data_IF_319432784232
#
_entry.id   IF_319432784232
#
_cell.length_a   1.000
_cell.length_b   1.000
_cell.length_c   1.000
_cell.angle_alpha   90.00
_cell.angle_beta   90.00
_cell.angle_gamma   90.00
#
_symmetry.space_group_name_H-M   'P 1'
#
loop_
_entity.id
_entity.type
_entity.pdbx_description
1 polymer ?
#
# COMPACT_ATOMS: atom_id res chain seq x y z
N UNK A 1 -7.99 13.92 -11.57
CA UNK A 1 -6.62 13.58 -10.57
C UNK A 1 -6.59 14.67 -9.74
N UNK A 2 -7.29 14.47 -8.54
CA UNK A 2 -7.01 15.68 -7.25
C UNK A 2 -5.85 15.04 -6.26
N UNK A 3 -5.19 16.17 -5.72
CA UNK A 3 -4.04 16.17 -4.88
C UNK A 3 -4.63 16.23 -3.40
N UNK A 4 -6.24 16.72 -3.17
CA UNK A 4 -6.53 16.36 -1.99
C UNK A 4 -8.39 16.02 -1.91
N UNK A 5 -8.83 15.61 -0.67
CA UNK A 5 -10.00 15.23 -0.87
C UNK A 5 -10.60 16.68 -0.15
N UNK A 6 -10.07 17.55 -0.27
CA UNK A 6 -10.86 19.11 0.69
C UNK A 6 -11.95 19.73 -0.55
N UNK A 7 -13.10 19.67 0.31
CA UNK A 7 -13.90 20.46 -0.71
C UNK A 7 -14.68 19.42 -1.19
N UNK A 8 -14.38 17.73 -1.05
CA UNK A 8 -15.24 16.81 -2.11
C UNK A 8 -16.45 16.36 -0.62
N UNK A 9 -17.65 16.20 -1.14
CA UNK A 9 -18.61 15.36 -0.18
C UNK A 9 -18.34 14.57 0.14
N UNK A 10 -19.06 13.66 1.20
CA UNK A 10 -19.05 11.84 1.12
C UNK A 10 -20.11 11.47 0.02
N UNK A 11 -21.61 12.03 -0.63
CA UNK A 11 -22.05 11.78 -1.59
C UNK A 11 -20.99 11.63 -3.00
N UNK A 12 -19.86 12.54 -2.90
CA UNK A 12 -19.82 12.90 -4.26
C UNK A 12 -18.51 11.59 -4.29
N UNK A 13 -17.92 10.97 -2.62
CA UNK A 13 -16.93 10.15 -2.92
C UNK A 13 -17.06 8.63 -2.76
N UNK A 14 -18.45 8.28 -2.32
CA UNK A 14 -18.88 7.35 -2.26
C UNK A 14 -19.30 6.79 -4.28
N UNK A 15 -18.92 7.92 -4.85
CA UNK A 15 -19.42 7.27 -6.29
C UNK A 15 -18.14 6.64 -6.76
N UNK A 16 -17.03 6.68 -6.52
CA UNK A 16 -15.88 5.68 -6.58
C UNK A 16 -15.89 4.22 -6.09
N UNK A 17 -15.21 3.76 -7.05
CA UNK A 17 -15.56 2.75 -6.23
C UNK A 17 -13.70 2.22 -5.58
N UNK A 18 -12.62 2.78 -5.89
CA UNK A 18 -11.71 2.83 -5.64
C UNK A 18 -10.90 4.55 -5.44
N UNK A 19 -9.92 5.04 -4.18
CA UNK A 19 -8.85 5.85 -4.18
C UNK A 19 -7.77 5.13 -4.47
N UNK A 20 -7.65 5.77 -5.34
CA UNK A 20 -5.86 5.64 -5.57
C UNK A 20 -4.84 6.88 -5.46
N UNK A 21 -4.04 6.75 -3.99
CA UNK A 21 -3.24 6.94 -3.35
C UNK A 21 -1.81 7.18 -3.93
N UNK A 22 -1.40 7.72 -4.16
CA UNK A 22 0.14 7.71 -4.72
C UNK A 22 1.17 8.92 -4.02
N UNK A 23 2.00 8.70 -3.36
CA UNK A 23 2.64 9.64 -2.65
C UNK A 23 1.98 10.53 -1.69
N UNK A 24 0.79 10.14 -1.23
CA UNK A 24 -0.04 11.35 -0.67
C UNK A 24 -1.30 10.65 0.13
N UNK A 25 -1.35 11.44 1.52
CA UNK A 25 -2.28 10.62 2.34
C UNK A 25 -3.25 12.18 2.87
N UNK A 26 -4.47 12.01 2.92
CA UNK A 26 -5.46 12.96 3.51
C UNK A 26 -4.12 13.60 4.36
N UNK A 27 -3.96 14.91 4.87
CA UNK A 27 -3.19 15.96 5.61
C UNK A 27 -4.07 16.94 6.64
N UNK A 28 -5.58 17.18 6.41
CA UNK A 28 -6.16 17.94 6.50
C UNK A 28 -7.39 17.39 7.94
N UNK A 29 -7.86 17.39 8.66
CA UNK A 29 -9.14 17.06 9.91
C UNK A 29 -9.94 16.43 8.60
N UNK A 30 -10.52 17.83 7.93
CA UNK A 30 -11.84 17.28 7.30
C UNK A 30 -11.63 16.48 6.29
N UNK A 31 -10.83 16.04 5.09
CA UNK A 31 -10.59 15.15 4.43
C UNK A 31 -10.14 13.73 5.35
N UNK A 32 -9.61 13.96 6.20
CA UNK A 32 -9.23 12.87 7.01
C UNK A 32 -10.74 12.49 7.43
N UNK A 33 -11.49 13.01 8.26
CA UNK A 33 -12.66 12.51 8.46
C UNK A 33 -13.86 12.06 7.66
N UNK A 34 -13.58 12.12 6.46
CA UNK A 34 -14.15 12.00 4.87
C UNK A 34 -13.87 10.60 4.67
N UNK A 35 -12.40 10.49 4.66
CA UNK A 35 -11.74 9.51 4.31
C UNK A 35 -11.99 8.06 5.50
N UNK A 36 -11.55 8.30 6.25
CA UNK A 36 -12.40 7.26 7.41
C UNK A 36 -13.82 7.04 7.18
N UNK A 37 -14.82 7.85 7.21
CA UNK A 37 -16.16 7.53 6.37
C UNK A 37 -16.21 6.54 5.26
N UNK A 38 -15.30 7.43 4.07
CA UNK A 38 -15.58 6.08 3.22
C UNK A 38 -14.84 5.17 3.34
N UNK A 39 -13.92 4.57 3.97
CA UNK A 39 -13.66 3.47 3.94
C UNK A 39 -14.45 2.24 4.98
N UNK A 40 -14.80 3.27 6.51
CA UNK A 40 -15.60 2.81 6.85
C UNK A 40 -16.73 2.15 6.70
N UNK A 41 -17.59 2.88 5.40
CA UNK A 41 -18.32 2.66 4.90
C UNK A 41 -18.49 1.54 3.27
N UNK A 42 -17.11 0.89 3.42
CA UNK A 42 -16.78 -0.31 2.28
C UNK A 42 -15.99 0.47 1.18
N UNK A 43 -15.63 1.68 1.53
CA UNK A 43 -14.77 2.12 -0.16
C UNK A 43 -13.61 1.62 0.16
N UNK A 44 -12.93 1.72 -1.46
CA UNK A 44 -11.77 0.87 -1.82
C UNK A 44 -10.62 1.72 -1.54
N UNK A 45 -9.43 1.69 -1.48
CA UNK A 45 -8.21 1.67 -1.84
C UNK A 45 -7.07 1.23 -1.92
N UNK A 46 -6.33 2.16 -3.15
CA UNK A 46 -4.93 1.42 -3.63
C UNK A 46 -3.80 2.31 -3.23
N UNK A 47 -2.96 2.16 -1.91
CA UNK A 47 -2.29 3.10 -1.86
C UNK A 47 -1.04 2.52 -2.14
N UNK A 48 0.01 3.69 -2.81
CA UNK A 48 1.23 3.02 -3.36
C UNK A 48 2.39 4.48 -2.67
N UNK A 49 3.56 3.79 -1.73
CA UNK A 49 4.62 4.15 -1.33
C UNK A 49 4.27 5.32 -0.39
N UNK A 50 4.56 6.71 -0.72
CA UNK A 50 4.43 7.45 0.65
C UNK A 50 3.15 7.98 0.95
N UNK A 51 2.20 7.21 0.19
CA UNK A 51 0.88 7.07 0.54
C UNK A 51 0.36 6.45 1.99
N UNK A 52 1.37 5.66 2.82
CA UNK A 52 0.89 5.19 3.95
C UNK A 52 1.67 5.51 5.00
N UNK A 53 2.69 6.79 4.38
CA UNK A 53 3.52 7.51 5.00
C UNK A 53 3.22 8.08 6.27
N UNK A 54 3.04 7.73 7.63
CA UNK A 54 2.59 8.16 8.79
C UNK A 54 3.56 8.11 10.15
N UNK A 55 4.29 9.64 10.54
CA UNK A 55 5.11 9.10 11.85
C UNK A 55 4.58 9.80 12.99
N UNK A 56 5.29 9.90 14.38
CA UNK A 56 5.04 10.34 15.49
C UNK A 56 3.96 11.85 15.56
N UNK A 57 4.63 12.26 14.12
CA UNK A 57 3.73 13.99 14.45
C UNK A 57 2.89 13.53 13.45
N UNK A 58 1.84 12.96 12.98
CA UNK A 58 0.72 12.69 11.94
C UNK A 58 -0.64 12.52 12.70
N UNK A 59 -0.12 12.42 13.59
CA UNK A 59 -0.82 11.83 14.79
C UNK A 59 -2.80 11.40 14.58
N UNK A 60 -2.53 10.10 13.71
CA UNK A 60 -3.80 9.76 13.11
C UNK A 60 -3.44 8.05 13.61
N UNK A 61 -4.49 7.78 14.85
CA UNK A 61 -4.32 6.89 15.50
C UNK A 61 -5.24 5.42 14.28
N UNK A 62 -6.37 6.33 14.08
CA UNK A 62 -6.92 5.31 12.72
C UNK A 62 -6.30 4.71 11.52
N UNK A 63 -5.56 5.73 11.10
CA UNK A 63 -5.01 5.39 10.11
C UNK A 63 -3.73 4.24 10.33
N UNK A 64 -3.34 4.36 11.52
CA UNK A 64 -2.25 2.84 11.66
C UNK A 64 -3.17 1.73 11.92
N UNK A 65 -4.52 1.72 12.23
CA UNK A 65 -5.10 0.62 12.07
C UNK A 65 -5.74 0.32 11.27
N UNK A 66 -6.01 1.53 9.96
CA UNK A 66 -6.25 0.96 9.01
C UNK A 66 -5.04 -0.01 8.00
N UNK A 67 -4.04 1.18 8.06
CA UNK A 67 -2.98 -0.01 7.34
C UNK A 67 -2.84 -1.19 8.46
N UNK A 68 -2.82 -0.89 9.27
CA UNK A 68 -2.31 -2.48 10.15
C UNK A 68 -1.28 -2.54 10.35
N UNK A 69 -0.48 -1.52 10.51
CA UNK A 69 1.13 -1.37 10.45
C UNK A 69 1.49 -0.64 11.70
N UNK A 70 2.50 -0.11 12.33
CA UNK A 70 3.22 0.70 13.23
C UNK A 70 3.22 1.97 12.74
N UNK A 71 3.93 3.26 13.38
CA UNK A 71 4.26 4.11 12.27
C UNK A 71 5.57 4.02 11.74
N UNK A 72 5.48 4.84 10.90
CA UNK A 72 7.38 5.11 9.99
C UNK A 72 7.86 5.17 10.52
N UNK A 73 9.29 4.34 10.43
CA UNK A 73 10.49 4.52 11.19
C UNK A 73 11.73 4.95 10.54
N UNK A 74 11.72 4.04 9.56
CA UNK A 74 13.23 4.20 8.35
C UNK A 74 12.80 3.68 7.18
N UNK A 75 13.51 4.12 5.95
CA UNK A 75 13.90 3.53 4.70
C UNK A 75 15.38 2.97 4.28
N UNK A 76 15.66 2.89 3.27
CA UNK A 76 16.80 3.19 2.90
C UNK A 76 17.36 3.76 1.57
N UNK A 77 18.34 4.45 2.19
CA UNK A 77 18.60 5.65 1.01
C UNK A 77 19.86 5.68 0.71
N UNK A 78 20.18 5.79 -0.87
CA UNK A 78 19.10 6.44 -2.01
C UNK A 78 18.56 5.24 -2.44
N UNK A 79 16.76 5.35 -3.15
CA UNK A 79 16.24 4.46 -3.32
C UNK A 79 17.46 3.15 -4.09
N UNK A 80 17.22 1.53 -3.69
CA UNK A 80 17.39 0.67 -4.97
C UNK A 80 16.93 -0.16 -5.27
N UNK A 81 17.54 -0.93 -6.28
CA UNK A 81 16.56 -2.18 -7.02
C UNK A 81 16.48 -3.27 -5.50
N UNK A 82 15.88 -4.34 -5.63
CA UNK A 82 15.66 -5.19 -4.93
C UNK A 82 14.90 -6.39 -5.22
N UNK A 83 15.24 -7.71 -4.44
CA UNK A 83 14.61 -9.02 -5.00
C UNK A 83 13.32 -9.18 -3.70
N UNK A 84 12.41 -8.81 -4.29
CA UNK A 84 10.75 -9.16 -3.86
C UNK A 84 10.55 -10.89 -3.68
N UNK A 85 9.82 -11.27 -2.27
CA UNK A 85 9.76 -13.01 -2.55
C UNK A 85 8.09 -12.97 -2.33
N UNK A 86 7.21 -13.92 -3.02
CA UNK A 86 5.85 -13.59 -2.86
C UNK A 86 5.52 -14.48 -1.35
N UNK A 87 4.91 -14.13 -0.43
CA UNK A 87 4.26 -14.58 0.38
C UNK A 87 3.59 -15.52 0.33
N UNK A 88 2.69 -15.49 -0.90
CA UNK A 88 1.19 -16.40 -1.46
C UNK A 88 0.55 -16.34 -2.22
N UNK A 89 0.66 -17.57 -3.12
CA UNK A 89 -0.04 -17.14 -4.33
C UNK A 89 -1.47 -17.76 -4.24
N UNK A 90 -2.05 -17.61 -3.16
CA UNK A 90 -3.27 -18.01 -3.10
C UNK A 90 -4.45 -16.79 -3.18
N UNK A 91 -3.95 -15.36 -2.79
CA UNK A 91 -4.51 -14.29 -3.29
C UNK A 91 -4.76 -13.85 -4.40
N UNK A 92 -6.14 -13.18 -5.16
CA UNK A 92 -6.02 -13.34 -6.60
C UNK A 92 -4.79 -11.75 -6.85
N UNK A 93 -4.27 -10.97 -5.76
CA UNK A 93 -3.57 -10.25 -6.13
C UNK A 93 -2.24 -10.73 -6.30
N UNK A 94 -1.51 -11.80 -5.90
CA UNK A 94 -0.38 -12.32 -6.53
C UNK A 94 -0.29 -13.23 -7.56
N UNK A 95 -1.70 -13.39 -8.16
CA UNK A 95 -1.58 -14.32 -9.42
C UNK A 95 -1.39 -14.17 -10.57
N UNK A 96 -0.60 -15.04 -10.87
CA UNK A 96 0.32 -15.40 -11.94
C UNK A 96 1.68 -14.17 -11.58
N UNK A 97 1.93 -13.69 -10.89
CA UNK A 97 3.17 -13.58 -10.66
C UNK A 97 4.38 -14.56 -10.49
N UNK A 98 5.89 -14.26 -10.14
CA UNK A 98 6.72 -15.47 -10.27
C UNK A 98 6.96 -15.19 -8.80
N UNK A 99 7.90 -16.75 -8.42
CA UNK A 99 8.18 -16.77 -6.85
C UNK A 99 8.45 -15.74 -6.12
N UNK A 100 9.45 -14.97 -7.07
CA UNK A 100 10.35 -13.73 -6.70
C UNK A 100 10.76 -13.10 -8.02
N UNK A 101 11.08 -11.11 -8.03
CA UNK A 101 11.30 -10.91 -8.57
C UNK A 101 11.77 -9.98 -8.16
N UNK A 102 12.91 -8.84 -9.32
CA UNK A 102 14.03 -7.87 -8.71
C UNK A 102 12.83 -6.49 -9.09
N UNK A 103 12.46 -5.80 -7.78
CA UNK A 103 11.46 -4.52 -8.02
C UNK A 103 12.48 -3.62 -8.61
N UNK A 104 12.09 -2.78 -9.04
CA UNK A 104 12.35 -1.05 -9.59
C UNK A 104 13.55 -0.64 -8.40
N UNK A 105 14.14 0.58 -8.64
CA UNK A 105 15.12 1.30 -7.74
C UNK A 105 13.68 1.99 -6.88
N UNK A 106 13.53 1.24 -5.60
CA UNK A 106 12.31 2.33 -4.18
C UNK A 106 13.15 2.50 -3.00
N UNK A 107 12.33 2.86 -2.36
CA UNK A 107 12.83 3.28 -1.26
C UNK A 107 11.43 2.27 0.21
N UNK A 108 12.47 1.32 0.73
CA UNK A 108 11.53 0.72 1.38
C UNK A 108 11.36 0.51 2.59
N UNK A 109 10.25 0.66 3.45
CA UNK A 109 9.67 1.60 4.68
C UNK A 109 9.74 0.02 5.76
N UNK A 110 10.48 1.00 7.18
CA UNK A 110 10.56 -0.09 7.84
C UNK A 110 8.88 0.80 8.92
N UNK A 111 8.92 -0.08 10.09
CA UNK A 111 7.50 0.13 10.33
C UNK A 111 7.77 0.16 12.20
N UNK A 112 7.04 0.71 13.18
CA UNK A 112 7.77 0.54 14.47
C UNK A 112 6.70 -0.73 14.76
N UNK A 113 6.25 -1.30 14.16
CA UNK A 113 5.35 -2.74 14.18
C UNK A 113 5.43 -3.20 13.41
N UNK A 114 5.59 -4.29 12.47
CA UNK A 114 5.58 -4.86 10.98
C UNK A 114 4.02 -5.45 11.36
N UNK A 115 3.37 -5.39 9.51
CA UNK A 115 2.40 -5.62 8.91
C UNK A 115 2.04 -6.88 9.63
N UNK A 116 2.85 -7.84 9.56
CA UNK A 116 2.77 -8.91 9.64
C UNK A 116 2.56 -9.68 11.29
N UNK A 117 2.68 -8.62 11.83
CA UNK A 117 2.65 -8.55 13.48
C UNK A 117 1.29 -8.44 13.52
N UNK A 118 0.00 -8.37 12.69
CA UNK A 118 -1.10 -7.99 13.08
C UNK A 118 -1.94 -9.13 12.40
N UNK A 119 -2.54 -9.93 13.34
CA UNK A 119 -3.71 -10.71 13.03
C UNK A 119 -4.58 -10.67 11.79
N UNK A 120 -4.94 -9.28 11.97
CA UNK A 120 -5.98 -8.42 10.63
C UNK A 120 -5.64 -8.38 9.33
N UNK A 121 -3.92 -8.51 9.39
CA UNK A 121 -3.32 -8.36 8.06
C UNK A 121 -2.68 -9.75 7.72
N UNK A 122 -2.80 -9.92 6.39
CA UNK A 122 -2.33 -11.07 5.23
C UNK A 122 -1.45 -10.14 4.36
N UNK A 123 -0.26 -10.80 4.40
CA UNK A 123 1.01 -9.98 3.55
C UNK A 123 0.99 -11.30 2.89
N UNK A 124 1.28 -10.18 1.28
CA UNK A 124 1.63 -10.42 -0.11
C UNK A 124 2.88 -11.10 -0.36
N UNK A 125 3.72 -9.75 0.03
CA UNK A 125 5.30 -9.61 -0.63
C UNK A 125 5.89 -9.31 0.13
N UNK A 126 7.22 -9.61 0.28
CA UNK A 126 8.13 -9.34 1.55
C UNK A 126 9.34 -9.22 1.08
N UNK A 127 10.22 -8.34 1.41
CA UNK A 127 11.64 -7.86 1.06
C UNK A 127 12.70 -8.97 1.25
N UNK A 128 12.95 -9.69 0.31
CA UNK A 128 14.04 -10.87 0.88
C UNK A 128 15.10 -10.46 1.31
N UNK A 129 15.51 -11.18 2.10
CA UNK A 129 16.87 -11.35 3.46
C UNK A 129 18.08 -11.12 2.26
N UNK A 130 17.60 -11.35 1.39
CA UNK A 130 19.34 -11.73 0.50
C UNK A 130 19.76 -10.01 -0.11
N UNK A 131 18.76 -9.12 -0.16
CA UNK A 131 18.75 -7.41 0.32
C UNK A 131 20.35 -6.96 1.01
N UNK A 132 20.00 -7.40 1.65
CA UNK A 132 20.60 -7.22 3.33
C UNK A 132 22.46 -6.96 3.39
N UNK A 133 22.85 -5.43 4.00
CA UNK A 133 22.27 -4.44 3.63
C UNK A 133 22.01 -3.17 3.24
N UNK A 134 20.43 -2.97 2.94
CA UNK A 134 20.14 -1.41 2.00
C UNK A 134 20.50 -0.24 2.38
N UNK A 135 20.80 0.20 1.39
CA UNK A 135 20.83 1.74 1.67
C UNK A 135 22.52 2.01 1.47
N UNK A 136 23.10 3.76 1.40
CA UNK A 136 24.37 4.14 1.83
C UNK A 136 24.33 4.78 3.13
N UNK A 137 23.37 5.71 2.89
CA UNK A 137 23.20 6.67 3.98
C UNK A 137 21.91 6.37 5.19
N UNK A 138 20.85 5.93 5.06
CA UNK A 138 19.98 5.57 5.69
C UNK A 138 20.49 4.07 5.38
N UNK A 139 21.05 2.99 6.24
CA UNK A 139 21.18 1.61 5.68
C UNK A 139 19.82 0.87 7.05
N UNK A 140 19.85 0.08 5.92
CA UNK A 140 18.50 -1.51 6.42
C UNK A 140 19.45 -2.51 6.50
N UNK A 141 19.25 -2.93 8.04
CA UNK A 141 20.40 -3.94 7.85
C UNK A 141 19.83 -5.48 7.80
N UNK A 142 18.52 -5.30 7.85
CA UNK A 142 17.46 -6.98 8.02
C UNK A 142 16.33 -6.84 8.50
N UNK A 143 15.51 -7.34 8.77
CA UNK A 143 14.19 -7.38 9.71
C UNK A 143 13.23 -8.12 8.62
N UNK A 144 12.18 -8.52 8.91
CA UNK A 144 11.02 -8.87 8.30
C UNK A 144 10.42 -7.32 7.83
N UNK A 145 10.61 -7.23 6.36
CA UNK A 145 9.83 -5.99 5.74
C UNK A 145 8.69 -6.69 4.99
N UNK A 146 7.65 -6.49 5.13
CA UNK A 146 6.10 -6.71 4.05
C UNK A 146 6.41 -4.99 3.23
N UNK A 147 5.87 -5.81 1.57
CA UNK A 147 6.23 -4.38 1.13
C UNK A 147 4.69 -4.34 0.16
N UNK A 148 4.09 -5.70 0.15
CA UNK A 148 2.45 -5.15 -0.02
C UNK A 148 1.55 -6.02 0.51
N UNK A 149 0.64 -5.69 1.32
CA UNK A 149 -0.43 -6.13 2.19
C UNK A 149 -1.61 -5.55 1.79
N UNK A 150 -2.25 -6.40 2.48
CA UNK A 150 -4.34 -6.11 2.88
C UNK A 150 -4.37 -6.16 4.32
N UNK A 151 -5.33 -5.41 5.04
CA UNK A 151 -6.20 -5.34 6.36
C UNK A 151 -7.32 -5.70 5.80
N UNK A 152 -7.92 -7.26 6.11
CA UNK A 152 -8.69 -7.63 6.06
C UNK A 152 -9.88 -7.24 6.70
N UNK A 153 -10.23 -5.90 7.09
CA UNK A 153 -11.02 -5.63 7.69
C UNK A 153 -11.50 -4.31 6.66
N UNK A 154 -10.78 -3.98 5.62
CA UNK A 154 -11.21 -3.23 4.65
C UNK A 154 -10.82 -3.39 3.31
N UNK A 155 -11.74 -2.87 2.62
CA UNK A 155 -10.60 -3.16 0.70
C UNK A 155 -9.73 -2.38 0.52
N UNK A 156 -8.72 -2.28 0.73
CA UNK A 156 -7.58 -1.87 0.62
C UNK A 156 -6.23 -3.21 0.46
N UNK A 157 -5.25 -2.16 -0.81
CA UNK A 157 -3.91 -2.62 -0.97
C UNK A 157 -2.93 -2.07 -0.44
N UNK A 158 -2.03 -2.13 0.39
CA UNK A 158 -0.91 -0.88 0.19
C UNK A 158 0.36 -1.73 -0.28
N UNK A 159 0.88 -1.19 -1.02
CA UNK A 159 2.08 -1.00 -2.13
C UNK A 159 3.48 -0.38 -1.57
N UNK A 160 4.40 -0.74 -1.34
CA UNK A 160 5.46 0.68 -0.74
C UNK A 160 6.11 0.42 -1.87
N UNK A 161 6.60 -0.35 -3.25
CA UNK A 161 6.93 0.27 -4.48
C UNK A 161 6.18 1.71 -5.33
N UNK A 162 7.02 2.50 -5.65
CA UNK A 162 6.38 3.29 -6.41
C UNK A 162 7.06 4.81 -6.12
N UNK A 163 8.07 4.71 -6.00
CA UNK A 163 8.31 6.14 -5.38
C UNK A 163 9.60 6.63 -6.90
N UNK A 164 9.66 5.89 -7.69
CA UNK A 164 9.83 6.67 -8.98
C UNK A 164 9.02 5.80 -10.70
N UNK A 165 9.12 6.66 -11.49
CA UNK A 165 8.51 5.95 -12.58
C UNK A 165 8.39 4.79 -13.48
N UNK A 166 9.86 4.77 -12.74
CA UNK A 166 10.59 2.98 -13.43
C UNK A 166 9.67 1.80 -12.76
N UNK A 167 9.12 2.08 -11.12
CA UNK A 167 8.27 1.68 -10.95
C UNK A 167 6.74 0.96 -11.48
N UNK A 168 6.56 1.53 -12.24
CA UNK A 168 5.55 1.34 -13.67
C UNK A 168 5.66 0.84 -14.47
N UNK A 169 6.72 1.24 -15.22
CA UNK A 169 7.30 0.30 -16.32
C UNK A 169 7.27 -0.86 -16.50
N UNK A 170 7.89 -1.73 -14.70
CA UNK A 170 8.31 -3.01 -14.92
C UNK A 170 7.19 -4.15 -14.83
N UNK A 171 7.49 -5.22 -15.57
CA UNK A 171 6.11 -5.71 -16.13
C UNK A 171 5.38 -6.45 -15.28
N UNK A 172 6.46 -7.16 -13.86
CA UNK A 172 6.15 -7.78 -12.72
C UNK A 172 5.40 -7.36 -12.12
N UNK A 173 5.85 -5.43 -11.58
CA UNK A 173 4.95 -4.32 -10.91
C UNK A 173 3.68 -3.80 -11.57
N UNK A 174 3.21 -3.88 -12.92
CA UNK A 174 2.26 -3.03 -13.55
C UNK A 174 1.02 -5.17 -13.43
N UNK A 175 1.54 -6.05 -14.00
CA UNK A 175 0.92 -7.16 -13.41
C UNK A 175 0.30 -7.18 -11.51
N UNK A 176 1.00 -7.12 -10.68
CA UNK A 176 0.75 -6.48 -9.21
C UNK A 176 -0.63 -5.66 -9.34
N UNK A 177 -0.01 -4.41 -9.86
CA UNK A 177 -0.83 -3.26 -9.47
C UNK A 177 -2.17 -3.31 -10.61
N UNK A 178 -2.22 -4.41 -11.40
CA UNK A 178 -3.50 -4.64 -12.12
C UNK A 178 -4.35 -5.59 -11.24
N UNK A 179 -3.72 -6.28 -10.92
CA UNK A 179 -4.22 -7.71 -10.14
C UNK A 179 -4.88 -6.80 -8.67
N UNK A 180 -4.25 -6.29 -8.08
CA UNK A 180 -4.58 -5.37 -6.86
C UNK A 180 -5.68 -4.18 -7.03
N UNK A 181 -5.80 -3.63 -8.13
CA UNK A 181 -7.02 -2.81 -8.49
C UNK A 181 -8.25 -3.59 -9.20
N UNK A 182 -8.12 -4.75 -9.44
CA UNK A 182 -9.42 -5.58 -9.90
C UNK A 182 -9.60 -6.44 -8.85
N UNK A 183 -8.99 -6.95 -7.81
CA UNK A 183 -9.24 -7.26 -6.50
C UNK A 183 -10.06 -6.23 -5.90
N UNK A 184 -9.72 -4.97 -5.73
CA UNK A 184 -10.51 -3.75 -5.24
C UNK A 184 -11.38 -3.88 -5.63
N UNK A 185 -11.50 -3.66 -7.04
CA UNK A 185 -13.38 -2.94 -7.33
C UNK A 185 -14.07 -4.02 -7.40
N UNK A 186 -13.47 -5.31 -8.09
CA UNK A 186 -14.66 -6.67 -7.62
C UNK A 186 -15.35 -7.16 -6.75
N UNK A 187 -14.53 -6.15 -5.22
CA UNK A 187 -15.70 -6.07 -4.35
C UNK A 187 -16.30 -4.89 -3.53
N UNK A 188 -16.78 -4.32 -4.94
CA UNK A 188 -17.54 -3.00 -4.43
C UNK A 188 -18.67 -3.70 -4.02
N UNK A 189 -18.89 -2.96 -2.66
CA UNK A 189 -20.66 -3.61 -2.42
C UNK A 189 -22.06 -2.98 -3.58
N UNK A 190 -21.34 -1.84 -4.50
CA UNK A 190 -22.20 -1.66 -5.88
C UNK A 190 -22.24 -2.53 -6.42
N UNK A 191 -21.27 -3.60 -6.74
CA UNK A 191 -21.47 -4.71 -7.71
C UNK A 191 -19.75 -4.78 -8.52
N UNK A 192 -19.45 -5.41 -9.04
CA UNK A 192 -18.32 -5.20 -10.36
C UNK A 192 -18.77 -4.45 -11.36
N UNK A 193 -17.93 -3.22 -11.75
CA UNK A 193 -18.22 -2.86 -12.85
C UNK A 193 -17.85 -3.54 -14.06
N UNK A 194 -17.02 -4.44 -14.01
CA UNK A 194 -16.57 -5.61 -15.43
C UNK A 194 -17.17 -6.25 -15.32
N UNK A 195 -18.46 -6.68 -14.50
CA UNK A 195 -19.19 -7.70 -14.98
C UNK A 195 -19.99 -7.44 -15.59
N UNK A 196 -20.20 -6.83 -16.48
CA UNK A 196 -21.39 -6.12 -17.56
C UNK A 196 -21.06 -7.25 -19.36
#
# INVERSE_FOLDING_TARGET
TTTTLKGYTYDQLKEYSVIIALNASPSDPESRALFEKYMENGGGWLGFHASAYNDRNTHWPWYVKFLGCGEFKANNWPPQAALLEIDTHEHPVTKNLPDAYVAPPSEFYQWASEPRDNKDVQVLLTLSAKNYPMGVKDIVYGGDFPVVWTNKNYRMIYINMGHGDESYKDAAQQLLFLNAFRWIVSRDPKGDPFDK
#
